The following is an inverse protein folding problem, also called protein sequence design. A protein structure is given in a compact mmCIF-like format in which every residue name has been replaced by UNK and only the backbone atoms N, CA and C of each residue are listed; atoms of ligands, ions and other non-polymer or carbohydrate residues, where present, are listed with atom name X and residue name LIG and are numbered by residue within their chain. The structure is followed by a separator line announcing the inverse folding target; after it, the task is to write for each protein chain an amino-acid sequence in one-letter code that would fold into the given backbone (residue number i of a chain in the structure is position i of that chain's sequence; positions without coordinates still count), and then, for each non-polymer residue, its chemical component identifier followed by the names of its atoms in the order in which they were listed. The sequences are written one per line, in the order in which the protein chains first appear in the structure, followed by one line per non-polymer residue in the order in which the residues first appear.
data_IF_641680848033
#
_entry.id   IF_641680848033
#
_cell.length_a   1.000
_cell.length_b   1.000
_cell.length_c   1.000
_cell.angle_alpha   90.00
_cell.angle_beta   90.00
_cell.angle_gamma   90.00
#
_symmetry.space_group_name_H-M   'P 1'
#
loop_
_entity.id
_entity.type
_entity.pdbx_description
1 polymer ?
#
# COMPACT_ATOMS: atom_id res chain seq x y z
N UNK A 1 11.70 -2.65 -11.57
CA UNK A 1 11.47 -1.07 -10.90
C UNK A 1 10.16 -0.67 -11.79
N UNK A 2 9.29 0.14 -11.36
CA UNK A 2 7.51 0.32 -11.73
C UNK A 2 7.43 -0.19 -13.19
N UNK A 3 8.20 0.46 -14.59
CA UNK A 3 8.16 -0.46 -15.12
C UNK A 3 7.99 -1.32 -15.73
N UNK A 4 8.30 -2.42 -15.34
CA UNK A 4 8.48 -3.85 -15.23
C UNK A 4 6.83 -4.67 -14.91
N UNK A 5 6.69 -3.32 -13.63
CA UNK A 5 5.18 -3.65 -12.77
C UNK A 5 3.95 -3.11 -13.93
N UNK A 6 4.28 -2.37 -14.26
CA UNK A 6 3.25 -1.79 -15.55
C UNK A 6 3.32 -2.29 -16.58
N UNK A 7 4.35 -3.19 -17.05
CA UNK A 7 4.23 -3.39 -18.41
C UNK A 7 3.50 -5.06 -18.05
N UNK A 8 3.67 -5.98 -17.06
CA UNK A 8 2.61 -6.46 -16.41
C UNK A 8 1.30 -6.64 -16.55
N UNK A 9 0.60 -5.50 -16.31
CA UNK A 9 -0.33 -4.71 -15.92
C UNK A 9 -1.43 -5.92 -14.89
N UNK A 10 -0.90 -6.30 -14.01
CA UNK A 10 -1.36 -7.15 -13.08
C UNK A 10 -2.79 -6.61 -12.78
N UNK A 11 -2.89 -5.06 -12.91
CA UNK A 11 -4.79 -4.59 -12.45
C UNK A 11 -5.55 -5.11 -13.36
N UNK A 12 -5.29 -5.49 -14.54
CA UNK A 12 -5.99 -5.11 -15.66
C UNK A 12 -6.04 -7.01 -16.13
N UNK A 13 -5.29 -8.43 -14.90
CA UNK A 13 -5.75 -9.43 -15.22
C UNK A 13 -6.30 -10.25 -14.14
N UNK A 14 -7.51 -10.98 -14.18
CA UNK A 14 -8.57 -11.14 -12.95
C UNK A 14 -7.90 -12.45 -12.74
N UNK A 15 -6.64 -13.10 -13.01
CA UNK A 15 -6.30 -14.29 -12.52
C UNK A 15 -5.06 -14.03 -11.75
N UNK A 16 -4.71 -12.61 -11.31
CA UNK A 16 -3.50 -12.10 -10.94
C UNK A 16 -4.28 -11.53 -9.56
N UNK A 17 -4.52 -12.23 -8.60
CA UNK A 17 -4.93 -11.71 -7.13
C UNK A 17 -4.34 -11.12 -6.00
N UNK A 18 -3.05 -11.12 -6.38
CA UNK A 18 -1.85 -11.53 -5.54
C UNK A 18 -0.92 -11.30 -6.09
N UNK A 19 0.61 -11.27 -5.60
CA UNK A 19 1.70 -11.03 -5.83
C UNK A 19 2.77 -10.89 -4.43
N UNK A 20 3.67 -11.73 -3.88
CA UNK A 20 4.41 -11.62 -2.53
C UNK A 20 3.39 -11.80 -1.46
N UNK A 21 2.11 -11.98 -1.90
CA UNK A 21 1.21 -11.56 -0.09
C UNK A 21 1.07 -13.21 0.18
N UNK A 22 1.42 -12.96 1.57
CA UNK A 22 1.41 -14.21 2.71
C UNK A 22 0.03 -14.49 2.62
N UNK A 23 -0.28 -15.97 2.74
CA UNK A 23 -1.22 -16.53 2.85
C UNK A 23 -2.18 -16.11 4.26
N UNK A 24 -3.50 -15.68 3.46
CA UNK A 24 -4.59 -15.12 5.03
C UNK A 24 -4.72 -15.94 6.26
N UNK A 25 -4.68 -15.14 7.04
CA UNK A 25 -5.03 -16.35 8.59
C UNK A 25 -5.29 -14.94 9.52
N UNK A 26 -5.67 -15.50 10.65
CA UNK A 26 -6.07 -14.51 11.56
C UNK A 26 -4.95 -13.48 11.70
N UNK A 27 -5.21 -12.25 12.29
CA UNK A 27 -4.30 -11.52 12.29
C UNK A 27 -3.52 -11.55 14.00
N UNK A 28 -2.30 -11.70 13.79
CA UNK A 28 -1.68 -11.65 15.04
C UNK A 28 -0.65 -10.96 15.08
N UNK A 29 -0.88 -10.42 16.66
CA UNK A 29 0.51 -9.70 17.13
C UNK A 29 1.44 -10.57 18.12
N UNK A 30 3.03 -10.44 17.65
CA UNK A 30 3.67 -11.04 18.54
C UNK A 30 4.00 -10.23 19.96
N UNK A 31 3.84 -11.14 21.21
CA UNK A 31 3.77 -10.46 22.89
C UNK A 31 5.07 -11.39 23.22
N UNK A 32 5.68 -10.67 24.09
CA UNK A 32 6.69 -10.99 24.70
C UNK A 32 6.30 -12.40 25.55
N UNK A 33 5.02 -12.60 26.40
CA UNK A 33 4.44 -13.64 26.99
C UNK A 33 2.94 -13.54 26.81
N UNK A 34 2.77 -14.61 27.58
CA UNK A 34 0.72 -14.69 27.28
C UNK A 34 0.29 -13.92 28.22
N UNK A 35 0.55 -12.47 29.59
CA UNK A 35 0.28 -11.82 30.16
C UNK A 35 -0.06 -10.71 29.44
N UNK A 36 1.33 -10.24 28.59
CA UNK A 36 1.52 -8.93 27.60
C UNK A 36 0.57 -9.36 26.81
N UNK A 37 0.18 -10.92 25.99
CA UNK A 37 -0.76 -11.06 25.16
C UNK A 37 -2.50 -10.52 25.76
N UNK A 38 -2.59 -10.49 26.88
CA UNK A 38 -4.05 -10.49 27.00
C UNK A 38 -4.20 -8.69 26.78
N UNK A 39 -3.18 -8.14 26.95
CA UNK A 39 -3.54 -6.65 26.37
C UNK A 39 -3.53 -6.33 25.14
N UNK A 40 -3.69 -4.72 24.83
CA UNK A 40 -3.56 -4.13 23.17
C UNK A 40 -2.74 -4.70 22.60
N UNK A 41 -2.90 -4.86 21.47
CA UNK A 41 -1.97 -4.94 20.12
C UNK A 41 -0.92 -4.07 20.34
N UNK A 42 -1.19 -2.70 20.99
CA UNK A 42 -0.34 -1.47 20.65
C UNK A 42 0.55 -1.48 21.28
N UNK A 43 0.11 -2.51 22.51
CA UNK A 43 1.36 -2.19 23.74
C UNK A 43 2.34 -3.68 23.42
N UNK A 44 2.39 -4.11 22.43
CA UNK A 44 3.90 -5.16 22.17
C UNK A 44 4.41 -3.93 21.50
N UNK A 45 5.88 -4.36 22.46
CA UNK A 45 6.82 -4.07 21.72
C UNK A 45 7.30 -4.49 20.20
N UNK A 46 6.43 -5.24 19.62
CA UNK A 46 6.80 -5.84 18.16
C UNK A 46 5.87 -5.41 17.36
N UNK A 47 5.19 -4.26 17.36
CA UNK A 47 4.07 -4.07 16.59
C UNK A 47 4.67 -2.28 16.92
N UNK A 48 4.12 -1.84 15.64
CA UNK A 48 4.25 -0.25 15.04
C UNK A 48 3.16 0.39 14.40
N UNK A 49 2.56 1.56 14.32
CA UNK A 49 1.15 1.96 13.79
C UNK A 49 2.19 2.50 12.67
N UNK A 50 1.72 2.44 11.24
CA UNK A 50 2.31 3.53 10.11
C UNK A 50 0.90 4.56 9.88
N UNK A 51 -0.25 4.61 10.73
CA UNK A 51 -1.24 5.51 10.35
C UNK A 51 -0.86 6.48 10.44
N UNK A 52 -1.66 7.75 9.99
CA UNK A 52 -1.11 8.67 10.59
C UNK A 52 -0.52 9.93 9.04
N UNK A 53 0.08 10.90 9.18
CA UNK A 53 0.57 11.78 8.03
C UNK A 53 1.55 10.96 7.04
N UNK A 54 1.03 10.75 5.77
CA UNK A 54 1.46 10.54 4.05
C UNK A 54 1.80 11.06 3.09
N UNK A 55 2.73 11.57 2.40
CA UNK A 55 2.47 11.68 1.42
C UNK A 55 2.01 11.42 0.28
N UNK A 56 1.32 12.11 -0.58
CA UNK A 56 0.74 11.49 -1.39
C UNK A 56 0.36 12.08 -2.74
N UNK A 57 0.67 12.07 -4.01
CA UNK A 57 0.85 12.40 -4.95
C UNK A 57 0.14 11.50 -6.46
N UNK A 58 -1.27 12.06 -6.91
CA UNK A 58 -1.79 12.00 -7.98
C UNK A 58 -1.28 11.46 -9.44
N UNK A 59 -1.36 10.85 -10.12
CA UNK A 59 -1.21 10.23 -11.85
C UNK A 59 -2.13 10.08 -12.59
N UNK A 60 -2.53 10.45 -13.70
CA UNK A 60 -4.19 10.13 -14.62
C UNK A 60 -4.12 8.72 -14.67
N UNK A 61 -3.19 7.83 -14.81
CA UNK A 61 -3.07 6.59 -14.85
C UNK A 61 -1.78 5.67 -14.33
N UNK A 62 -2.01 4.20 -14.02
CA UNK A 62 -0.59 3.62 -13.73
C UNK A 62 0.74 4.07 -14.96
N UNK A 63 0.28 3.70 -15.68
CA UNK A 63 1.39 4.03 -16.77
C UNK A 63 2.37 5.20 -16.84
N UNK A 64 1.50 6.48 -16.15
CA UNK A 64 1.85 7.42 -15.73
C UNK A 64 3.03 7.73 -14.82
N UNK A 65 3.00 7.28 -13.76
CA UNK A 65 3.91 6.96 -12.79
C UNK A 65 5.34 6.74 -13.15
N UNK A 66 5.83 7.42 -12.66
CA UNK A 66 7.36 7.39 -13.35
C UNK A 66 8.02 6.52 -12.27
N UNK A 67 9.15 5.68 -12.79
CA UNK A 67 10.40 4.84 -12.08
C UNK A 67 10.80 5.31 -10.91
N UNK A 68 11.11 7.14 -10.82
CA UNK A 68 11.74 7.90 -9.62
C UNK A 68 10.67 7.78 -8.75
N UNK A 69 9.20 7.92 -8.36
CA UNK A 69 8.09 8.02 -7.76
C UNK A 69 8.09 6.90 -6.31
N UNK A 70 8.71 5.88 -6.76
CA UNK A 70 9.35 4.77 -5.79
C UNK A 70 10.49 4.62 -5.26
N UNK A 71 11.22 5.86 -5.72
CA UNK A 71 12.79 5.52 -5.33
C UNK A 71 12.93 6.37 -3.44
N UNK A 72 13.98 5.90 -3.11
CA UNK A 72 14.14 6.19 -1.67
C UNK A 72 14.06 7.73 -1.49
N UNK A 73 14.96 8.46 -2.52
CA UNK A 73 15.04 9.91 -2.74
C UNK A 73 14.18 10.76 -3.70
N UNK A 74 13.13 11.35 -3.56
CA UNK A 74 13.17 12.37 -4.29
C UNK A 74 13.78 13.79 -5.12
N UNK A 75 13.73 13.54 -6.18
CA UNK A 75 14.83 15.05 -6.81
C UNK A 75 13.67 15.93 -6.57
N UNK A 76 12.21 15.92 -6.47
CA UNK A 76 11.04 17.30 -5.86
C UNK A 76 10.66 17.00 -5.46
N UNK A 77 9.91 18.06 -4.28
CA UNK A 77 8.56 17.57 -3.40
C UNK A 77 7.43 18.11 -3.98
N UNK A 78 7.61 18.67 -5.83
CA UNK A 78 6.65 19.49 -6.19
C UNK A 78 5.53 18.19 -6.52
N UNK A 79 4.22 18.89 -6.18
CA UNK A 79 2.61 17.99 -6.44
C UNK A 79 2.88 16.97 -5.32
N UNK A 80 3.38 16.72 -4.24
CA UNK A 80 3.02 16.03 -3.45
C UNK A 80 2.03 17.02 -1.94
N UNK A 81 1.45 16.28 -1.94
CA UNK A 81 0.04 16.52 -0.66
C UNK A 81 0.20 15.87 0.48
N UNK A 82 0.11 16.64 1.73
CA UNK A 82 0.11 15.78 3.01
C UNK A 82 -0.96 15.21 2.93
N UNK A 83 -1.59 13.72 3.57
CA UNK A 83 -3.04 13.39 3.62
C UNK A 83 -2.72 12.35 4.52
N UNK A 84 -3.97 11.82 5.28
CA UNK A 84 -4.29 11.15 6.86
C UNK A 84 -4.03 9.87 6.03
N UNK A 85 -3.66 8.57 6.65
CA UNK A 85 -4.02 7.53 6.39
C UNK A 85 -3.99 6.36 8.01
N UNK A 86 -5.49 5.59 7.89
CA UNK A 86 -6.30 5.50 6.63
C UNK A 86 -7.46 7.23 6.50
N UNK A 87 -7.76 7.01 4.90
CA UNK A 87 -8.64 8.04 4.45
C UNK A 87 -8.17 7.91 2.78
N UNK A 88 -9.90 7.99 2.83
CA UNK A 88 -9.75 8.67 1.16
C UNK A 88 -9.38 9.95 0.71
N UNK A 89 -8.58 9.78 -0.68
CA UNK A 89 -8.01 10.55 -1.02
C UNK A 89 -8.80 11.77 -1.68
N UNK A 90 -9.98 11.37 -2.00
CA UNK A 90 -11.22 11.80 -2.64
C UNK A 90 -11.99 12.73 -1.70
N UNK A 91 -11.90 12.75 -0.31
CA UNK A 91 -11.97 13.02 0.89
C UNK A 91 -10.59 14.31 1.65
N UNK A 92 -10.10 14.38 0.96
CA UNK A 92 -8.78 15.03 1.22
C UNK A 92 -8.01 16.18 0.88
N UNK A 93 -9.56 16.79 -0.04
CA UNK A 93 -8.83 18.28 -0.88
C UNK A 93 -7.50 17.82 -2.32
N UNK A 94 -8.11 16.66 -2.64
CA UNK A 94 -6.97 16.44 -3.26
C UNK A 94 -7.42 16.89 -5.18
N UNK A 95 -8.32 17.09 -5.12
CA UNK A 95 -8.85 17.67 -6.48
C UNK A 95 -9.44 16.26 -7.22
N UNK A 96 -9.63 14.94 -7.06
CA UNK A 96 -10.13 13.99 -7.13
C UNK A 96 -11.33 13.60 -6.66
N UNK A 97 -12.83 13.75 -7.10
CA UNK A 97 -13.59 13.57 -6.28
C UNK A 97 -14.59 12.36 -6.22
N UNK A 98 -15.16 12.22 -5.09
CA UNK A 98 -15.93 10.51 -5.06
C UNK A 98 -17.10 10.68 -6.19
N UNK A 99 -16.99 9.15 -6.85
CA UNK A 99 -18.02 9.04 -7.60
C UNK A 99 -19.33 8.38 -6.65
N UNK A 100 -20.56 8.58 -6.86
CA UNK A 100 -21.77 7.49 -6.51
C UNK A 100 -22.80 7.00 -7.50
N UNK A 101 -22.48 5.78 -8.00
CA UNK A 101 -23.45 5.49 -8.68
C UNK A 101 -24.23 4.11 -8.14
N UNK A 102 -25.34 3.49 -8.69
CA UNK A 102 -26.32 3.00 -7.64
C UNK A 102 -26.21 1.52 -8.40
N UNK A 103 -26.38 1.08 -9.67
CA UNK A 103 -26.31 0.00 -10.63
C UNK A 103 -25.10 0.01 -11.44
N UNK A 104 -25.06 1.11 -12.22
CA UNK A 104 -23.68 1.16 -13.55
C UNK A 104 -22.42 1.47 -12.90
N UNK A 105 -21.22 1.17 -13.14
CA UNK A 105 -19.92 1.12 -12.86
C UNK A 105 -19.83 2.85 -13.45
N UNK A 106 -18.86 3.35 -13.16
CA UNK A 106 -18.51 4.43 -12.72
C UNK A 106 -17.48 4.77 -14.54
N UNK A 107 -17.68 3.80 -15.18
CA UNK A 107 -17.13 4.03 -16.62
C UNK A 107 -17.97 2.55 -17.59
N UNK A 108 -17.63 2.75 -18.74
CA UNK A 108 -18.68 2.39 -19.61
C UNK A 108 -17.66 0.55 -20.49
N UNK A 109 -16.60 0.20 -20.15
CA UNK A 109 -15.76 -0.27 -20.35
C UNK A 109 -16.37 -1.59 -19.81
N UNK A 110 -15.83 -3.03 -20.75
CA UNK A 110 -16.30 -4.68 -20.02
C UNK A 110 -14.94 -5.20 -19.61
N UNK A 111 -15.82 -5.68 -18.41
CA UNK A 111 -14.50 -6.71 -17.29
C UNK A 111 -13.71 -7.57 -18.58
N UNK A 112 -12.76 -7.60 -18.62
CA UNK A 112 -11.63 -6.81 -17.28
C UNK A 112 -10.82 -5.71 -18.06
N UNK A 113 -11.63 -5.18 -18.76
CA UNK A 113 -10.87 -3.67 -19.18
C UNK A 113 -11.26 -2.46 -18.50
N UNK A 114 -9.87 -1.63 -18.41
CA UNK A 114 -10.58 -0.30 -17.25
C UNK A 114 -10.01 0.81 -18.29
N UNK A 115 -10.77 2.08 -17.65
CA UNK A 115 -10.63 3.33 -18.50
C UNK A 115 -9.27 3.63 -18.71
N UNK A 116 -8.78 4.55 -19.20
CA UNK A 116 -7.64 5.39 -19.86
C UNK A 116 -7.33 5.96 -18.68
N UNK A 117 -8.07 7.07 -18.09
CA UNK A 117 -8.14 7.50 -16.90
C UNK A 117 -8.37 6.89 -15.57
N UNK A 118 -7.30 6.06 -15.30
CA UNK A 118 -7.41 5.54 -14.30
C UNK A 118 -6.56 6.09 -13.00
N UNK A 119 -7.22 7.40 -11.77
CA UNK A 119 -5.85 7.63 -11.31
C UNK A 119 -5.61 6.98 -10.54
N UNK A 120 -4.44 7.31 -10.56
CA UNK A 120 -3.38 6.19 -9.43
C UNK A 120 -2.20 7.04 -8.39
N UNK A 121 -2.73 6.86 -7.28
CA UNK A 121 -2.25 7.58 -6.34
C UNK A 121 -0.73 6.60 -5.56
N UNK A 122 0.43 7.68 -5.36
CA UNK A 122 1.61 6.67 -4.60
C UNK A 122 1.73 7.55 -3.47
N UNK A 123 1.86 6.74 -2.42
CA UNK A 123 1.51 6.83 -1.05
C UNK A 123 2.97 6.82 -0.52
N UNK A 124 3.80 7.97 0.16
CA UNK A 124 5.01 7.79 0.62
C UNK A 124 4.85 7.92 2.09
N UNK A 125 5.60 7.12 3.03
CA UNK A 125 6.22 7.30 4.42
C UNK A 125 7.38 7.05 4.42
N UNK A 126 8.49 7.43 5.11
CA UNK A 126 9.82 6.96 5.57
C UNK A 126 9.14 6.35 7.21
N UNK A 127 9.59 5.43 7.42
CA UNK A 127 9.67 4.87 8.77
C UNK A 127 10.92 4.09 9.55
N UNK A 128 10.73 4.39 10.80
CA UNK A 128 12.20 3.48 11.30
C UNK A 128 11.57 2.33 12.17
N UNK A 129 12.14 1.02 12.13
CA UNK A 129 11.51 -0.38 12.80
C UNK A 129 13.05 -0.27 14.53
N UNK A 130 11.79 -0.39 15.46
CA UNK A 130 12.66 -0.56 16.31
C UNK A 130 13.76 -1.37 16.52
N UNK A 131 15.03 -1.35 17.15
CA UNK A 131 16.28 -1.66 17.36
C UNK A 131 16.00 -3.78 18.05
N UNK A 132 15.33 -3.41 18.66
CA UNK A 132 14.81 -4.83 19.54
C UNK A 132 14.50 -5.83 18.12
N UNK A 133 13.81 -5.36 16.86
CA UNK A 133 13.32 -6.07 15.96
C UNK A 133 14.24 -6.94 15.27
N UNK A 134 15.62 -6.55 15.16
CA UNK A 134 16.86 -6.90 14.47
C UNK A 134 16.50 -8.61 14.55
N UNK A 135 17.05 -9.17 13.69
CA UNK A 135 16.99 -10.96 13.53
C UNK A 135 15.62 -11.70 13.43
N UNK A 136 14.11 -10.76 13.21
CA UNK A 136 13.18 -10.92 13.20
C UNK A 136 12.67 -11.09 12.51
N UNK A 137 11.58 -11.90 11.66
CA UNK A 137 10.67 -11.51 10.47
C UNK A 137 9.83 -10.09 10.75
N UNK A 138 9.91 -9.74 9.95
CA UNK A 138 8.98 -7.80 9.80
C UNK A 138 8.21 -8.32 8.88
N UNK A 139 6.96 -7.94 8.97
CA UNK A 139 5.73 -7.99 8.53
C UNK A 139 4.90 -6.66 7.98
N UNK A 140 4.77 -6.06 6.97
CA UNK A 140 3.62 -5.07 6.74
C UNK A 140 2.35 -5.41 7.11
N UNK A 141 1.43 -4.85 7.63
CA UNK A 141 -0.20 -5.44 7.58
C UNK A 141 -0.67 -3.85 6.61
N UNK A 142 -1.44 -4.17 5.91
CA UNK A 142 -2.25 -3.55 4.76
C UNK A 142 -3.44 -3.78 5.42
N UNK A 143 -4.08 -3.06 6.42
CA UNK A 143 -5.77 -3.31 6.62
C UNK A 143 -6.86 -3.23 5.68
N UNK A 144 -6.36 -2.40 4.46
CA UNK A 144 -7.70 -2.47 3.46
C UNK A 144 -6.49 -1.48 2.72
N UNK A 145 -7.52 -1.60 1.31
CA UNK A 145 -6.90 -0.94 0.13
C UNK A 145 -7.69 -0.54 -0.99
N UNK A 146 -8.21 0.48 -1.75
CA UNK A 146 -8.92 0.54 -2.30
C UNK A 146 -8.46 1.33 -3.75
N UNK A 147 -8.60 0.17 -5.59
CA UNK A 147 -9.08 -0.97 -5.46
C UNK A 147 -8.27 -1.97 -5.30
N UNK A 148 -6.74 -1.40 -5.66
CA UNK A 148 -6.06 -2.43 -5.66
C UNK A 148 -4.78 -1.73 -5.25
N UNK A 149 -3.41 -2.40 -5.14
CA UNK A 149 -2.42 -1.83 -4.56
C UNK A 149 -0.93 -2.16 -5.15
N UNK A 150 0.03 -1.73 -4.88
CA UNK A 150 1.82 -2.08 -4.82
C UNK A 150 2.37 -1.69 -3.91
N UNK A 151 2.95 -2.66 -3.67
CA UNK A 151 4.08 -2.18 -2.32
C UNK A 151 5.56 -2.20 -2.85
N UNK A 152 6.23 -1.04 -1.99
CA UNK A 152 7.23 -0.77 -2.75
C UNK A 152 7.97 -0.54 -0.79
N UNK A 153 9.56 -1.47 -1.22
CA UNK A 153 10.05 -0.94 0.25
C UNK A 153 11.52 -0.59 -0.45
N UNK A 154 11.79 0.47 0.19
CA UNK A 154 13.55 0.96 -0.21
C UNK A 154 13.47 0.89 -1.64
N UNK A 155 12.67 0.97 -2.31
CA UNK A 155 12.73 1.02 -3.52
C UNK A 155 12.87 -0.16 -4.85
N UNK A 156 12.76 -0.96 -3.96
CA UNK A 156 12.39 -2.49 -4.14
C UNK A 156 10.80 -3.26 -4.37
N UNK A 157 10.31 -3.57 -5.20
CA UNK A 157 8.55 -4.19 -5.41
C UNK A 157 8.75 -5.65 -4.48
N UNK A 158 7.91 -5.08 -3.20
CA UNK A 158 7.44 -6.91 -2.20
C UNK A 158 6.27 -7.15 -2.90
N UNK A 159 5.29 -6.86 -3.33
CA UNK A 159 4.27 -7.49 -3.67
C UNK A 159 3.36 -6.46 -4.56
N UNK A 160 2.02 -7.48 -4.73
CA UNK A 160 0.42 -6.72 -5.12
C UNK A 160 -0.41 -7.32 -4.72
N UNK A 161 -1.93 -6.74 -4.57
CA UNK A 161 -3.06 -7.39 -3.81
C UNK A 161 -4.15 -6.42 -4.05
N UNK A 162 -5.53 -7.45 -4.85
CA UNK A 162 -6.64 -7.11 -5.03
C UNK A 162 -7.06 -7.34 -3.49
N UNK A 163 -9.07 -6.91 -3.46
CA UNK A 163 -9.80 -7.03 -2.14
C UNK A 163 -9.28 -5.82 -1.74
N UNK A 164 -10.62 -4.78 -1.87
CA UNK A 164 -10.67 -3.49 -0.53
C UNK A 164 -10.66 -3.81 0.94
N UNK A 165 -11.60 -5.36 0.83
CA UNK A 165 -11.72 -5.23 2.61
C UNK A 165 -11.22 -6.71 2.97
N UNK A 166 -9.54 -6.83 2.58
CA UNK A 166 -9.72 -7.78 3.16
C UNK A 166 -8.12 -7.24 3.11
N UNK A 167 -7.18 -8.04 4.65
CA UNK A 167 -5.93 -7.27 4.65
C UNK A 167 -4.98 -7.95 3.76
N UNK A 168 -3.43 -7.23 3.35
CA UNK A 168 -2.86 -7.87 2.70
C UNK A 168 -1.56 -7.18 3.32
N UNK A 169 -0.91 -9.01 3.50
CA UNK A 169 0.71 -8.83 4.71
C UNK A 169 1.63 -9.67 3.46
N UNK A 170 2.72 -8.30 3.56
CA UNK A 170 3.93 -8.94 2.93
C UNK A 170 5.27 -8.91 4.22
N UNK A 171 6.02 -10.14 4.23
CA UNK A 171 7.48 -10.31 4.47
C UNK A 171 8.41 -8.93 3.92
N UNK A 172 8.58 -8.35 4.75
CA UNK A 172 9.77 -7.13 3.96
C UNK A 172 10.95 -7.15 4.66
N UNK A 173 11.50 -8.17 5.79
CA UNK A 173 12.48 -8.75 6.23
C UNK A 173 13.39 -8.19 5.57
N UNK A 174 13.71 -8.81 4.50
CA UNK A 174 14.91 -8.34 2.81
C UNK A 174 15.26 -7.24 2.69
N UNK A 175 13.65 -6.18 2.79
CA UNK A 175 13.88 -5.29 2.21
C UNK A 175 14.22 -3.57 3.02
N UNK A 176 14.15 -4.66 4.70
CA UNK A 176 14.89 -3.38 5.02
C UNK A 176 16.26 -3.13 5.10
N UNK A 177 16.69 -1.80 5.44
CA UNK A 177 17.88 -1.54 5.42
C UNK A 177 18.74 -0.71 6.78
N UNK A 178 19.47 -0.77 7.26
CA UNK A 178 19.89 -0.14 8.24
C UNK A 178 19.66 1.34 8.38
N UNK A 179 18.94 1.74 9.21
CA UNK A 179 19.20 3.31 9.55
C UNK A 179 19.15 4.03 10.62
#
# INVERSE_FOLDING_TARGET
MISTFTEFRPWTDPTVVSIGRLAMRQVMTAHIDVESARGLRQESPWWQNLNGSWQLKLWANPDAVPNTAVKTTLSSKAGWLSVEVPGNWTMQGTGDLPHYTNVQMPFALRPPEVPEKNVTGVYRRTFTVQRGWKSRRTIIHIGGAESVHALFINGSFVGYGTDSRLPSEYDISDFLVTG
#
